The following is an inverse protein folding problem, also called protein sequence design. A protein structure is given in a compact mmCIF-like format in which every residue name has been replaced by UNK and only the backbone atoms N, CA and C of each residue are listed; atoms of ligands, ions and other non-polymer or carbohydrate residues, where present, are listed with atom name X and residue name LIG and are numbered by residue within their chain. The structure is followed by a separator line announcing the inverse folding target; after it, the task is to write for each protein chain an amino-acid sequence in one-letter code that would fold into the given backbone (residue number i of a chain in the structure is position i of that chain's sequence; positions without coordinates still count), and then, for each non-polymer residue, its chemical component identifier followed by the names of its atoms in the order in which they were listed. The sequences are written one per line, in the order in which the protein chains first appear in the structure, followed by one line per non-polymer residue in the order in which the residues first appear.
data_IF_517846845161
#
_entry.id   IF_517846845161
#
_cell.length_a   1.000
_cell.length_b   1.000
_cell.length_c   1.000
_cell.angle_alpha   90.00
_cell.angle_beta   90.00
_cell.angle_gamma   90.00
#
_symmetry.space_group_name_H-M   'P 1'
#
loop_
_entity.id
_entity.type
_entity.pdbx_description
1 polymer ?
#
# COMPACT_ATOMS: atom_id res chain seq x y z
N UNK A 1 -40.09 -69.92 -26.93
CA UNK A 1 -39.28 -70.73 -26.20
C UNK A 1 -37.12 -70.05 -26.07
N UNK A 2 -36.72 -70.02 -25.04
CA UNK A 2 -35.76 -70.44 -24.38
C UNK A 2 -35.00 -69.24 -25.08
N UNK A 3 -33.52 -68.76 -24.74
CA UNK A 3 -33.22 -68.42 -23.45
C UNK A 3 -31.44 -67.97 -23.73
N UNK A 4 -30.91 -67.46 -22.83
CA UNK A 4 -29.24 -67.38 -23.00
C UNK A 4 -28.72 -65.97 -23.70
N UNK A 5 -28.22 -65.12 -22.64
CA UNK A 5 -27.59 -64.99 -22.36
C UNK A 5 -26.22 -64.86 -22.71
N UNK A 6 -25.08 -63.52 -22.26
CA UNK A 6 -23.55 -63.66 -22.07
C UNK A 6 -23.27 -62.90 -23.57
N UNK A 7 -22.45 -61.77 -23.53
CA UNK A 7 -21.45 -60.84 -23.26
C UNK A 7 -20.58 -61.15 -24.06
N UNK A 8 -20.22 -59.83 -24.58
CA UNK A 8 -18.94 -59.23 -25.04
C UNK A 8 -18.83 -58.02 -25.20
N UNK A 9 -18.44 -57.10 -23.92
CA UNK A 9 -17.89 -55.49 -24.23
C UNK A 9 -16.86 -55.26 -25.29
N UNK A 10 -17.44 -54.36 -26.02
CA UNK A 10 -16.39 -54.28 -27.42
C UNK A 10 -16.72 -52.15 -27.32
N UNK A 11 -15.23 -52.13 -26.53
CA UNK A 11 -14.84 -50.91 -25.92
C UNK A 11 -14.72 -49.85 -27.17
N UNK A 12 -15.69 -48.88 -27.41
CA UNK A 12 -15.36 -48.09 -28.19
C UNK A 12 -14.79 -47.12 -27.98
N UNK A 13 -13.41 -47.01 -28.41
CA UNK A 13 -12.45 -45.72 -28.27
C UNK A 13 -13.35 -44.54 -28.93
N UNK A 14 -13.59 -43.29 -28.24
CA UNK A 14 -14.03 -42.01 -28.96
C UNK A 14 -12.50 -41.21 -28.07
N UNK A 15 -11.69 -40.71 -29.61
CA UNK A 15 -10.73 -40.07 -28.96
C UNK A 15 -11.31 -38.53 -28.97
N UNK A 16 -11.26 -38.37 -27.64
CA UNK A 16 -11.10 -37.21 -26.97
C UNK A 16 -10.08 -36.14 -27.49
N UNK A 17 -10.11 -34.85 -28.47
CA UNK A 17 -9.63 -33.91 -29.00
C UNK A 17 -9.33 -33.11 -27.77
N UNK A 18 -7.71 -33.52 -26.93
CA UNK A 18 -7.26 -32.94 -25.76
C UNK A 18 -6.88 -31.33 -26.33
N UNK A 19 -7.59 -30.81 -26.48
CA UNK A 19 -7.70 -29.47 -25.74
C UNK A 19 -6.41 -28.94 -25.59
N UNK A 20 -5.09 -28.51 -25.64
CA UNK A 20 -4.18 -28.30 -24.85
C UNK A 20 -4.67 -27.00 -23.76
N UNK A 21 -4.73 -27.78 -22.36
CA UNK A 21 -4.75 -26.77 -21.13
C UNK A 21 -3.76 -25.43 -21.26
N UNK A 22 -5.13 -24.23 -21.16
CA UNK A 22 -3.99 -22.91 -21.43
C UNK A 22 -3.00 -23.25 -20.20
N UNK A 23 -1.79 -23.14 -20.83
CA UNK A 23 -0.80 -23.14 -19.87
C UNK A 23 -0.60 -21.68 -19.25
N UNK A 24 -1.47 -21.73 -17.59
CA UNK A 24 -1.38 -20.73 -16.92
C UNK A 24 0.22 -20.03 -16.44
N UNK A 25 0.94 -19.35 -17.05
CA UNK A 25 1.75 -19.07 -16.77
C UNK A 25 1.61 -18.23 -15.52
N UNK A 26 1.58 -19.12 -14.27
CA UNK A 26 1.96 -19.05 -12.96
C UNK A 26 3.14 -18.31 -12.85
N UNK A 27 3.35 -16.79 -13.20
CA UNK A 27 4.92 -16.22 -12.75
C UNK A 27 3.67 -15.85 -11.12
N UNK A 28 4.23 -16.51 -10.63
CA UNK A 28 3.95 -16.61 -9.00
C UNK A 28 5.16 -15.55 -8.56
N UNK A 29 4.79 -14.58 -8.52
CA UNK A 29 4.90 -12.86 -7.55
C UNK A 29 4.82 -13.08 -6.28
N UNK A 30 6.22 -13.88 -5.63
CA UNK A 30 5.67 -13.60 -3.87
C UNK A 30 5.80 -12.36 -3.35
N UNK A 31 4.78 -11.45 -3.62
CA UNK A 31 4.51 -10.46 -2.83
C UNK A 31 5.45 -10.89 -1.33
N UNK A 32 6.07 -9.89 -0.85
CA UNK A 32 6.56 -10.31 0.33
C UNK A 32 5.44 -9.97 1.29
N UNK A 33 5.08 -11.02 2.48
CA UNK A 33 4.45 -11.04 3.16
C UNK A 33 4.63 -9.36 4.12
N UNK A 34 3.51 -8.94 4.41
CA UNK A 34 3.49 -8.10 5.45
C UNK A 34 4.68 -8.22 6.51
N UNK A 35 4.72 -9.39 7.22
CA UNK A 35 5.61 -9.33 8.08
C UNK A 35 7.30 -9.48 7.70
N UNK A 36 7.74 -9.96 6.37
CA UNK A 36 8.87 -9.88 5.54
C UNK A 36 8.84 -8.46 5.76
N UNK A 37 8.15 -7.67 4.75
CA UNK A 37 8.19 -6.31 5.03
C UNK A 37 8.90 -5.73 6.12
N UNK A 38 7.94 -5.61 7.10
CA UNK A 38 8.27 -5.13 8.40
C UNK A 38 9.93 -5.24 9.23
N UNK A 39 10.61 -6.43 9.03
CA UNK A 39 11.43 -7.22 9.27
C UNK A 39 12.72 -6.06 8.67
N UNK A 40 13.27 -5.82 9.92
CA UNK A 40 14.27 -4.89 9.85
C UNK A 40 13.59 -3.74 8.63
N UNK A 41 12.60 -2.90 8.77
CA UNK A 41 12.03 -2.21 7.58
C UNK A 41 12.68 -0.59 8.01
N UNK A 42 13.62 -0.35 9.02
CA UNK A 42 14.08 1.15 9.39
C UNK A 42 15.51 0.88 8.41
N UNK A 43 15.72 -0.22 7.59
CA UNK A 43 17.00 0.04 6.98
C UNK A 43 16.78 -0.12 5.36
N UNK A 44 15.49 -0.38 5.04
CA UNK A 44 14.68 -0.50 3.50
C UNK A 44 14.38 1.18 3.02
N UNK A 45 14.35 0.44 1.51
CA UNK A 45 13.75 1.68 0.92
C UNK A 45 12.71 2.41 1.27
N UNK A 46 12.44 3.35 1.31
CA UNK A 46 11.12 4.58 1.65
C UNK A 46 10.24 3.53 1.08
N UNK A 47 10.20 2.85 -0.28
CA UNK A 47 8.84 2.61 -1.44
C UNK A 47 8.32 1.46 -0.64
N UNK A 48 9.17 0.69 0.29
CA UNK A 48 8.62 -0.45 1.11
C UNK A 48 7.52 -0.33 2.18
N UNK A 49 7.59 0.79 2.72
CA UNK A 49 6.90 1.51 3.52
C UNK A 49 5.59 1.52 2.93
N UNK A 50 5.13 2.25 1.52
CA UNK A 50 4.21 2.32 0.84
C UNK A 50 3.92 1.05 0.05
N UNK A 51 4.71 -0.09 -0.28
CA UNK A 51 4.48 -1.36 -0.48
C UNK A 51 3.67 -1.83 0.57
N UNK A 52 4.51 -2.04 2.06
CA UNK A 52 3.34 -2.27 3.04
C UNK A 52 1.91 -1.87 3.23
N UNK A 53 2.15 -0.77 3.17
CA UNK A 53 0.64 -0.01 3.48
C UNK A 53 -0.49 -0.49 2.14
N UNK A 54 -0.05 -0.87 1.05
CA UNK A 54 -0.85 -1.51 0.14
C UNK A 54 -0.97 -2.97 -0.10
N UNK A 55 -0.29 -3.50 0.61
CA UNK A 55 -0.48 -4.88 1.73
C UNK A 55 -1.84 -5.15 2.56
N UNK A 56 -1.20 -4.17 3.62
CA UNK A 56 -1.80 -3.77 5.02
C UNK A 56 -3.66 -3.93 4.50
N UNK A 57 -3.93 -3.07 3.31
CA UNK A 57 -4.93 -2.64 3.00
C UNK A 57 -5.60 -3.07 2.22
N UNK A 58 -5.01 -4.33 1.50
CA UNK A 58 -5.32 -4.90 0.41
C UNK A 58 -5.80 -6.70 1.76
N UNK A 59 -5.61 -6.55 3.14
CA UNK A 59 -5.83 -7.46 4.04
C UNK A 59 -6.88 -7.09 4.78
N UNK A 60 -7.60 -5.33 4.43
CA UNK A 60 -8.58 -5.12 5.13
C UNK A 60 -7.89 -4.62 6.73
N UNK A 61 -6.94 -4.19 6.32
CA UNK A 61 -5.68 -3.96 7.79
C UNK A 61 -6.02 -2.29 7.57
N UNK A 62 -6.95 -1.86 7.44
CA UNK A 62 -7.10 -0.21 6.91
C UNK A 62 -6.59 0.79 7.58
N UNK A 63 -6.41 0.73 8.90
CA UNK A 63 -5.87 1.54 9.99
C UNK A 63 -4.60 1.80 9.78
N UNK A 64 -3.81 0.47 9.58
CA UNK A 64 -2.51 0.14 9.78
C UNK A 64 -1.83 0.28 8.57
N UNK A 65 -2.35 0.05 7.56
CA UNK A 65 -2.18 0.71 5.94
C UNK A 65 -1.93 2.22 6.19
N UNK A 66 -3.01 3.28 6.66
CA UNK A 66 -2.84 4.69 6.61
C UNK A 66 -1.42 4.96 7.53
N UNK A 67 -1.29 4.70 8.34
CA UNK A 67 -0.02 4.43 8.96
C UNK A 67 1.24 4.53 8.28
N UNK A 68 1.57 3.33 7.63
CA UNK A 68 2.85 3.08 7.50
C UNK A 68 2.61 3.64 6.14
N UNK A 69 1.54 4.01 5.25
CA UNK A 69 1.81 4.94 3.96
C UNK A 69 2.07 6.81 4.59
N UNK A 70 1.58 6.96 5.86
CA UNK A 70 1.74 8.29 6.17
C UNK A 70 3.75 8.27 6.58
N UNK A 71 4.12 7.49 7.44
CA UNK A 71 5.08 6.87 7.92
C UNK A 71 6.30 6.71 6.52
N UNK A 72 5.73 6.13 5.49
CA UNK A 72 6.32 6.03 4.02
C UNK A 72 6.57 7.41 3.50
N UNK A 73 5.44 7.98 3.25
CA UNK A 73 5.29 9.63 2.86
C UNK A 73 6.75 10.11 3.56
N UNK A 74 7.11 10.58 4.95
CA UNK A 74 7.93 11.01 5.14
C UNK A 74 9.45 10.75 5.58
N UNK A 75 9.58 9.13 5.22
CA UNK A 75 11.11 8.45 4.57
C UNK A 75 11.43 9.14 3.48
N UNK A 76 10.24 8.83 2.61
CA UNK A 76 10.51 9.07 1.03
C UNK A 76 10.65 10.21 0.50
N UNK A 77 10.10 11.56 1.56
CA UNK A 77 10.32 12.87 1.16
C UNK A 77 11.36 13.40 1.71
N UNK A 78 11.97 12.73 2.96
CA UNK A 78 13.24 13.02 3.56
C UNK A 78 14.59 12.15 2.87
N UNK A 79 14.14 11.60 2.07
CA UNK A 79 14.78 10.60 0.80
C UNK A 79 15.49 11.41 -0.34
N UNK A 80 14.37 12.00 -0.78
CA UNK A 80 14.62 13.00 -2.00
C UNK A 80 14.86 14.23 -1.57
N UNK A 81 14.75 14.86 -0.55
CA UNK A 81 15.28 16.29 0.13
C UNK A 81 16.79 15.92 0.51
N UNK A 82 17.18 15.07 0.71
CA UNK A 82 18.63 14.57 1.02
C UNK A 82 19.37 14.35 -0.50
N UNK A 83 18.76 14.09 -1.54
CA UNK A 83 19.53 14.04 -3.15
C UNK A 83 19.01 14.52 -3.92
N UNK A 84 18.92 16.15 -3.87
CA UNK A 84 18.23 16.82 -4.64
C UNK A 84 18.51 16.98 -6.10
N UNK A 85 19.46 16.04 -6.50
CA UNK A 85 19.99 15.76 -8.01
C UNK A 85 19.53 14.91 -8.41
N UNK A 86 18.52 13.69 -7.98
CA UNK A 86 18.18 12.81 -8.29
C UNK A 86 17.25 12.91 -9.85
N UNK A 87 17.28 11.90 -10.84
CA UNK A 87 16.81 12.00 -12.14
C UNK A 87 15.25 12.29 -11.68
N UNK A 88 15.00 13.55 -12.74
CA UNK A 88 13.52 13.72 -12.22
C UNK A 88 12.35 12.38 -12.96
N UNK A 89 12.96 11.73 -13.50
CA UNK A 89 12.23 10.29 -14.06
C UNK A 89 12.63 8.91 -13.51
N UNK A 90 13.04 9.26 -12.24
CA UNK A 90 13.58 8.01 -11.56
C UNK A 90 12.34 7.93 -10.05
N UNK A 91 13.58 8.40 -9.26
CA UNK A 91 12.87 8.37 -7.75
C UNK A 91 11.78 9.38 -7.61
N UNK A 92 11.95 10.89 -8.14
CA UNK A 92 10.52 11.62 -7.88
C UNK A 92 9.01 11.26 -8.82
N UNK A 93 9.25 10.54 -10.01
CA UNK A 93 8.60 10.35 -10.39
C UNK A 93 7.72 8.73 -10.20
N UNK A 94 8.58 8.10 -9.71
CA UNK A 94 8.00 6.77 -8.96
C UNK A 94 7.17 7.57 -7.35
N UNK A 95 8.06 8.21 -6.62
CA UNK A 95 7.39 8.76 -5.73
C UNK A 95 5.71 9.13 -6.20
N UNK A 96 5.64 10.10 -7.52
CA UNK A 96 4.67 10.92 -7.96
C UNK A 96 3.35 9.83 -7.70
N UNK A 97 3.77 8.72 -8.58
CA UNK A 97 3.34 7.62 -9.20
C UNK A 97 2.38 7.01 -8.03
N UNK A 98 3.07 6.31 -7.00
CA UNK A 98 2.83 5.93 -5.90
C UNK A 98 1.57 6.84 -4.84
N UNK A 99 1.47 7.48 -5.06
CA UNK A 99 0.90 8.89 -4.13
C UNK A 99 -0.10 8.92 -4.96
N UNK A 100 -0.16 8.57 -5.77
CA UNK A 100 -1.44 8.49 -7.17
C UNK A 100 -2.38 7.37 -6.39
N UNK A 101 -1.42 6.03 -7.00
CA UNK A 101 -2.29 4.77 -6.92
C UNK A 101 -2.19 4.02 -5.83
N UNK A 102 -1.28 4.39 -4.64
CA UNK A 102 -1.72 3.13 -3.49
C UNK A 102 -2.42 5.00 -2.68
N UNK A 103 -1.65 5.91 -2.78
CA UNK A 103 -2.40 7.37 -1.99
C UNK A 103 -4.01 7.45 -2.02
N UNK A 104 -4.64 7.39 -3.24
CA UNK A 104 -5.91 7.70 -3.54
C UNK A 104 -7.11 6.89 -2.54
N UNK A 105 -6.76 5.50 -2.71
CA UNK A 105 -7.58 4.59 -1.93
C UNK A 105 -7.90 4.50 -0.25
N UNK A 106 -6.19 4.58 0.59
CA UNK A 106 -5.85 5.23 1.25
C UNK A 106 -6.75 6.43 1.86
N UNK A 107 -6.42 7.58 1.22
CA UNK A 107 -6.22 8.40 2.13
C UNK A 107 -8.41 8.68 1.74
N UNK A 108 -8.81 8.53 1.02
CA UNK A 108 -9.92 8.29 0.30
C UNK A 108 -11.36 7.17 2.06
N UNK A 109 -9.74 6.10 2.46
CA UNK A 109 -10.64 5.64 3.06
C UNK A 109 -10.23 6.49 5.03
N UNK A 110 -9.20 6.90 4.60
CA UNK A 110 -8.99 7.64 5.88
C UNK A 110 -9.58 8.78 6.41
N UNK A 111 -10.13 9.42 5.26
CA UNK A 111 -11.09 11.01 5.17
C UNK A 111 -12.46 10.69 5.09
N UNK A 112 -12.74 9.17 4.80
CA UNK A 112 -14.37 9.33 5.94
C UNK A 112 -14.68 9.26 7.40
N UNK A 113 -13.79 8.81 8.12
CA UNK A 113 -13.74 9.84 9.56
C UNK A 113 -12.41 10.55 10.20
N UNK A 114 -12.84 12.01 9.71
CA UNK A 114 -11.73 12.66 9.90
C UNK A 114 -11.29 12.68 11.70
N UNK A 115 -11.58 12.11 12.68
CA UNK A 115 -11.07 11.89 14.09
C UNK A 115 -10.36 11.09 13.71
N UNK A 116 -10.39 10.16 13.20
CA UNK A 116 -9.68 8.51 13.08
C UNK A 116 -8.66 8.89 12.31
N UNK A 117 -8.82 9.54 11.26
CA UNK A 117 -7.34 10.53 10.03
C UNK A 117 -6.66 11.07 11.22
N UNK A 118 -7.21 11.81 11.84
CA UNK A 118 -6.07 12.57 12.79
C UNK A 118 -5.22 11.96 13.74
N UNK A 119 -6.00 10.83 14.40
CA UNK A 119 -5.25 9.81 14.84
C UNK A 119 -4.48 9.38 14.61
N UNK A 120 -4.49 8.23 13.25
CA UNK A 120 -3.92 7.35 12.46
C UNK A 120 -2.33 8.37 11.97
N UNK A 121 -2.56 10.07 11.42
CA UNK A 121 -1.89 10.61 10.49
C UNK A 121 -0.42 10.59 12.72
N UNK A 122 -0.82 10.92 13.84
CA UNK A 122 -0.09 11.59 14.92
C UNK A 122 0.68 9.89 15.11
N UNK A 123 0.29 8.70 15.11
CA UNK A 123 0.52 7.71 14.97
C UNK A 123 1.48 7.45 14.27
N UNK A 124 1.71 7.94 13.29
CA UNK A 124 2.58 7.82 11.92
C UNK A 124 4.02 8.46 12.39
N UNK A 125 3.64 10.49 12.64
CA UNK A 125 4.61 10.91 12.72
C UNK A 125 5.29 10.58 14.23
N UNK A 126 4.81 10.14 14.77
CA UNK A 126 5.48 9.27 16.40
C UNK A 126 6.22 8.54 15.89
N UNK A 127 5.67 7.40 15.34
CA UNK A 127 6.41 5.88 14.67
C UNK A 127 7.63 6.90 14.14
N UNK A 128 7.52 7.28 13.28
CA UNK A 128 8.66 8.26 12.35
C UNK A 128 10.16 8.97 13.50
N UNK A 129 9.06 9.97 14.18
CA UNK A 129 9.90 10.27 15.30
C UNK A 129 10.82 9.18 16.17
N UNK A 130 10.47 8.33 16.74
CA UNK A 130 11.18 7.36 17.63
C UNK A 130 12.13 6.46 16.98
N UNK A 131 12.12 6.61 15.64
CA UNK A 131 12.89 5.24 14.53
C UNK A 131 13.61 6.15 13.75
N UNK A 132 14.50 5.13 13.83
CA UNK A 132 16.21 5.26 13.14
C UNK A 132 15.61 5.26 11.81
N UNK A 133 15.88 5.96 10.75
CA UNK A 133 16.08 5.36 9.53
C UNK A 133 17.55 5.18 8.62
N UNK A 134 18.37 4.15 8.92
CA UNK A 134 19.63 3.72 8.59
C UNK A 134 19.65 3.87 6.51
N UNK A 135 18.72 4.19 6.22
CA UNK A 135 18.55 4.39 4.55
C UNK A 135 18.73 5.60 4.32
N UNK A 136 18.06 6.99 5.15
CA UNK A 136 18.44 8.35 5.16
C UNK A 136 18.64 8.68 6.10
N UNK A 137 20.00 8.24 7.18
CA UNK A 137 19.96 8.70 8.77
C UNK A 137 19.66 10.49 9.07
N UNK A 138 18.54 10.53 9.84
CA UNK A 138 18.74 11.24 10.92
C UNK A 138 18.86 12.39 10.88
N UNK A 139 20.15 11.94 11.99
CA UNK A 139 22.11 12.31 12.69
C UNK A 139 22.45 13.31 11.26
N UNK A 140 22.58 12.56 10.38
CA UNK A 140 22.90 12.98 8.24
C UNK A 140 22.17 14.64 8.38
N UNK A 141 20.68 14.64 8.40
CA UNK A 141 19.87 15.30 7.90
C UNK A 141 19.09 15.97 8.34
N UNK A 142 19.33 16.62 9.91
CA UNK A 142 18.37 16.66 10.76
C UNK A 142 17.35 18.16 10.40
N UNK A 143 17.92 18.98 9.77
CA UNK A 143 16.87 19.85 9.28
C UNK A 143 15.65 19.59 8.21
N UNK A 144 16.52 18.50 7.44
CA UNK A 144 14.95 17.86 6.25
C UNK A 144 14.20 17.07 7.18
N UNK A 145 14.54 16.40 8.06
CA UNK A 145 13.58 15.56 9.13
C UNK A 145 12.44 16.36 9.68
N UNK A 146 12.98 17.60 10.36
CA UNK A 146 12.49 18.36 11.09
C UNK A 146 11.38 19.69 10.04
N UNK A 147 11.86 19.68 8.59
CA UNK A 147 10.80 19.90 7.89
C UNK A 147 9.70 19.02 7.12
N UNK A 148 10.26 17.58 6.67
CA UNK A 148 9.47 16.62 6.84
C UNK A 148 8.05 16.59 8.00
N UNK A 149 8.62 16.35 8.91
CA UNK A 149 7.55 15.84 10.66
C UNK A 149 7.00 17.78 10.89
N UNK A 150 6.92 18.47 10.58
CA UNK A 150 6.62 20.19 10.33
C UNK A 150 5.71 19.86 9.36
N UNK A 151 5.49 19.98 8.17
CA UNK A 151 4.62 19.53 7.07
C UNK A 151 3.60 18.51 8.00
N UNK A 152 4.09 17.52 8.31
CA UNK A 152 3.03 16.28 8.23
C UNK A 152 2.19 16.84 9.52
N UNK A 153 2.87 17.82 11.10
CA UNK A 153 2.05 18.34 12.12
C UNK A 153 1.20 19.69 11.79
N UNK A 154 1.17 20.17 10.34
CA UNK A 154 0.69 21.00 9.89
C UNK A 154 -0.71 20.27 9.38
N UNK A 155 -0.22 19.32 8.69
CA UNK A 155 -1.04 18.43 7.86
C UNK A 155 -2.35 17.87 8.72
N UNK A 156 -1.64 17.30 9.80
CA UNK A 156 -2.62 16.48 11.04
C UNK A 156 -3.34 17.91 11.50
N UNK A 157 -2.90 18.88 11.96
CA UNK A 157 -3.88 20.29 12.27
C UNK A 157 -5.01 20.63 11.27
N UNK A 158 -4.33 20.61 10.24
CA UNK A 158 -5.32 21.29 9.09
C UNK A 158 -6.30 19.82 9.27
N UNK A 159 -6.74 18.63 8.99
CA UNK A 159 -7.36 17.77 9.30
C UNK A 159 -8.33 18.04 10.60
N UNK A 160 -7.68 18.46 11.71
CA UNK A 160 -8.02 18.67 13.16
C UNK A 160 -9.29 19.87 12.61
N UNK A 161 -8.83 20.81 12.32
CA UNK A 161 -9.29 21.85 12.12
C UNK A 161 -10.86 22.08 10.98
N UNK A 162 -10.43 21.27 10.32
CA UNK A 162 -11.41 21.37 8.87
C UNK A 162 -11.77 20.05 8.53
N UNK A 163 -12.33 18.96 9.86
CA UNK A 163 -13.40 17.92 10.00
C UNK A 163 -14.51 18.29 9.37
N UNK A 164 -15.59 19.38 9.35
CA UNK A 164 -16.31 19.43 8.84
C UNK A 164 -16.49 19.75 7.32
N UNK A 165 -15.00 20.76 7.13
CA UNK A 165 -15.52 20.78 5.63
C UNK A 165 -14.98 19.45 4.75
N UNK A 166 -14.03 18.44 5.33
CA UNK A 166 -13.42 17.33 4.78
C UNK A 166 -14.98 16.59 4.53
N UNK A 167 -16.13 16.27 5.53
CA UNK A 167 -17.04 15.83 5.42
C UNK A 167 -18.12 16.34 3.97
N UNK A 168 -18.27 17.54 4.22
CA UNK A 168 -18.82 18.20 2.91
C UNK A 168 -18.58 18.03 1.63
N UNK A 169 -17.02 18.24 1.69
CA UNK A 169 -16.40 18.32 0.21
C UNK A 169 -16.45 16.41 0.11
N UNK A 170 -16.54 15.46 0.35
CA UNK A 170 -16.97 14.34 0.46
C UNK A 170 -18.04 14.11 0.03
N UNK A 171 -19.37 14.89 0.62
CA UNK A 171 -20.32 14.66 0.16
C UNK A 171 -20.52 14.69 -1.43
N UNK A 172 -19.89 16.15 -1.39
CA UNK A 172 -19.92 16.89 -2.72
C UNK A 172 -19.80 16.15 -3.99
N UNK A 173 -18.20 15.32 -3.81
CA UNK A 173 -17.77 14.57 -4.69
C UNK A 173 -18.38 13.07 -4.59
N UNK A 174 -18.98 13.02 -3.78
CA UNK A 174 -19.86 11.11 -3.88
C UNK A 174 -19.43 10.42 -3.30
N UNK A 175 -18.12 10.75 -2.45
CA UNK A 175 -17.73 9.74 -1.54
C UNK A 175 -18.40 9.49 0.12
N UNK A 176 -19.78 9.64 -0.01
CA UNK A 176 -20.71 9.06 1.43
C UNK A 176 -20.60 8.17 1.21
N UNK A 177 -20.20 7.33 2.35
CA UNK A 177 -19.85 5.94 2.51
C UNK A 177 -18.37 5.38 3.08
N UNK A 178 -18.80 5.16 4.37
CA UNK A 178 -17.95 4.16 4.91
C UNK A 178 -18.51 3.11 6.03
#
# INVERSE_FOLDING_TARGET
MNNVVSCFLAVCLIAACAYPEKATCQIGERQASASEMLNGITQKHPVTYIQLAAELFNQGKKDEAVVWYYVGQMRYRAHLMANPDLEPSGEPALYSSLMQVVGQPINEYAGSDADNWERLITKAIAWNAEHENAFTPKSRFPEIYREVEDNFMEFKKYVAENKADIIKARKENGLSGG
#
